data_IF_131536451352
#
_entry.id   IF_131536451352
#
_cell.length_a   1.000
_cell.length_b   1.000
_cell.length_c   1.000
_cell.angle_alpha   90.00
_cell.angle_beta   90.00
_cell.angle_gamma   90.00
#
_symmetry.space_group_name_H-M   'P 1'
#
loop_
_entity.id
_entity.type
_entity.pdbx_description
1 polymer ?
#
# COMPACT_ATOMS: atom_id res chain seq x y z
N UNK A 1 -20.17 47.32 23.62
CA UNK A 1 -20.86 47.20 22.33
C UNK A 1 -22.04 46.69 22.21
N UNK A 2 -22.61 48.12 21.70
CA UNK A 2 -24.22 47.71 21.37
C UNK A 2 -24.62 47.14 19.85
N UNK A 3 -25.11 46.02 20.08
CA UNK A 3 -25.57 45.27 19.09
C UNK A 3 -26.92 45.68 18.45
N UNK A 4 -26.76 46.18 17.31
CA UNK A 4 -27.40 46.99 16.61
C UNK A 4 -28.30 46.36 15.26
N UNK A 5 -27.94 44.81 15.34
CA UNK A 5 -28.58 44.23 14.31
C UNK A 5 -30.00 44.75 13.81
N UNK A 6 -30.41 44.20 12.45
CA UNK A 6 -32.26 43.88 12.51
C UNK A 6 -32.68 42.71 13.09
N UNK A 7 -32.03 41.67 13.48
CA UNK A 7 -32.77 40.86 14.22
C UNK A 7 -33.21 41.30 15.91
N UNK A 8 -31.70 42.13 16.54
CA UNK A 8 -32.18 42.91 17.68
C UNK A 8 -33.38 43.99 17.63
N UNK A 9 -33.10 44.80 16.67
CA UNK A 9 -34.72 45.69 16.46
C UNK A 9 -35.92 45.19 16.32
N UNK A 10 -36.20 43.49 15.78
CA UNK A 10 -36.99 43.01 15.53
C UNK A 10 -37.72 42.45 16.72
N UNK A 11 -36.66 41.98 17.57
CA UNK A 11 -36.85 41.77 18.60
C UNK A 11 -37.80 42.25 19.98
N UNK A 12 -36.74 43.78 19.76
CA UNK A 12 -37.05 44.58 20.57
C UNK A 12 -38.44 45.35 20.52
N UNK A 13 -39.01 45.02 19.11
CA UNK A 13 -39.96 45.75 18.80
C UNK A 13 -41.31 44.43 19.26
N UNK A 14 -41.29 43.72 19.39
CA UNK A 14 -41.82 42.50 19.87
C UNK A 14 -41.94 42.44 21.09
N UNK A 15 -40.85 43.27 21.36
CA UNK A 15 -41.29 42.96 23.41
C UNK A 15 -42.00 44.44 23.64
N UNK A 16 -42.20 45.76 22.91
CA UNK A 16 -43.09 46.74 23.67
C UNK A 16 -44.82 46.53 23.09
N UNK A 17 -45.10 45.11 23.73
CA UNK A 17 -46.31 44.88 23.31
C UNK A 17 -46.85 43.92 24.54
N UNK A 18 -46.93 44.26 25.62
CA UNK A 18 -46.78 43.62 27.18
C UNK A 18 -48.21 42.55 26.86
N UNK A 19 -49.65 43.38 26.45
CA UNK A 19 -51.00 42.80 26.43
C UNK A 19 -50.16 41.19 25.38
N UNK A 20 -49.60 40.81 24.32
CA UNK A 20 -49.52 40.08 23.14
C UNK A 20 -48.37 38.53 23.91
N UNK A 21 -47.54 39.06 25.13
CA UNK A 21 -46.79 38.49 25.71
C UNK A 21 -47.43 37.31 26.65
N UNK A 22 -48.77 38.89 27.55
CA UNK A 22 -49.25 37.87 28.50
C UNK A 22 -50.15 36.54 28.38
N UNK A 23 -50.89 36.78 27.01
CA UNK A 23 -51.48 35.98 25.84
C UNK A 23 -50.66 34.32 25.94
N UNK A 24 -49.21 35.09 25.12
CA UNK A 24 -48.69 33.58 25.08
C UNK A 24 -48.07 32.93 26.13
N UNK A 25 -47.47 33.69 27.64
CA UNK A 25 -47.75 32.72 28.43
C UNK A 25 -48.97 32.16 29.67
N UNK A 26 -49.99 31.65 28.66
CA UNK A 26 -51.61 30.81 29.36
C UNK A 26 -51.68 31.10 30.40
N UNK A 27 -51.72 32.80 31.17
CA UNK A 27 -51.86 33.22 32.24
C UNK A 27 -50.72 32.34 33.50
N UNK A 28 -50.00 31.58 33.50
CA UNK A 28 -48.91 31.35 34.26
C UNK A 28 -47.65 31.78 34.51
N UNK A 29 -46.88 32.25 33.17
CA UNK A 29 -45.88 33.45 33.60
C UNK A 29 -46.17 34.96 33.65
N UNK A 30 -45.45 35.86 33.64
CA UNK A 30 -45.65 37.28 33.45
C UNK A 30 -44.60 37.88 32.16
N UNK A 31 -45.13 38.73 31.78
CA UNK A 31 -45.19 39.11 30.66
C UNK A 31 -43.51 39.27 30.56
N UNK A 32 -42.53 39.93 31.30
CA UNK A 32 -41.31 39.87 31.59
C UNK A 32 -40.14 38.41 31.79
N UNK A 33 -41.19 37.52 32.27
CA UNK A 33 -40.62 36.00 31.98
C UNK A 33 -40.84 35.43 30.83
N UNK A 34 -41.67 35.97 29.76
CA UNK A 34 -41.77 35.44 28.51
C UNK A 34 -40.80 36.03 28.19
N UNK A 35 -40.24 37.28 27.88
CA UNK A 35 -39.56 38.08 27.45
C UNK A 35 -37.61 36.96 27.33
N UNK A 36 -37.61 36.70 28.83
CA UNK A 36 -36.35 36.03 29.33
C UNK A 36 -36.30 34.71 28.48
N UNK A 37 -37.38 34.10 28.54
CA UNK A 37 -37.60 32.44 27.76
C UNK A 37 -37.03 33.04 26.00
N UNK A 38 -38.58 33.75 25.45
CA UNK A 38 -37.86 34.57 23.96
C UNK A 38 -36.51 34.04 23.68
N UNK A 39 -35.67 35.43 25.02
CA UNK A 39 -34.63 35.70 24.44
C UNK A 39 -33.47 34.48 24.86
N UNK A 40 -33.65 33.50 25.50
CA UNK A 40 -32.83 32.52 25.43
C UNK A 40 -32.73 31.58 24.64
N UNK A 41 -34.24 31.34 24.29
CA UNK A 41 -34.61 30.76 22.71
C UNK A 41 -33.59 31.16 21.57
N UNK A 42 -34.10 32.32 21.68
CA UNK A 42 -32.97 32.61 20.32
C UNK A 42 -31.79 32.78 20.28
N UNK A 43 -30.88 33.10 21.60
CA UNK A 43 -29.22 32.55 22.12
C UNK A 43 -28.74 30.87 21.82
N UNK A 44 -29.99 30.38 21.99
CA UNK A 44 -29.61 29.00 22.41
C UNK A 44 -29.93 28.57 20.24
N UNK A 45 -30.73 29.00 19.65
CA UNK A 45 -30.58 28.54 18.45
C UNK A 45 -29.50 29.38 17.46
N UNK A 46 -28.93 30.28 18.23
CA UNK A 46 -27.91 31.03 17.83
C UNK A 46 -26.68 30.10 17.66
N UNK A 47 -26.57 29.85 18.81
CA UNK A 47 -25.34 28.55 19.10
C UNK A 47 -25.42 27.21 18.48
N UNK A 48 -27.05 26.58 18.63
CA UNK A 48 -27.26 25.77 17.46
C UNK A 48 -26.64 26.00 16.17
N UNK A 49 -27.57 27.13 15.60
CA UNK A 49 -26.45 27.41 14.20
C UNK A 49 -25.29 27.33 14.03
N UNK A 50 -24.58 28.15 14.81
CA UNK A 50 -23.28 28.00 14.85
C UNK A 50 -22.43 26.95 14.97
N UNK A 51 -23.03 26.34 15.60
CA UNK A 51 -22.34 24.71 15.80
C UNK A 51 -23.01 23.95 14.67
N UNK A 52 -23.65 23.86 14.14
CA UNK A 52 -24.20 23.14 13.08
C UNK A 52 -23.33 23.62 11.70
N UNK A 53 -23.13 24.68 11.85
CA UNK A 53 -22.22 25.78 10.61
C UNK A 53 -20.96 24.89 10.39
N UNK A 54 -20.67 25.37 11.65
CA UNK A 54 -19.05 24.68 12.31
C UNK A 54 -18.67 23.07 11.95
N UNK A 55 -19.59 22.38 12.27
CA UNK A 55 -19.47 20.90 12.41
C UNK A 55 -19.63 20.65 10.56
N UNK A 56 -20.64 21.15 9.62
CA UNK A 56 -20.38 21.43 8.40
C UNK A 56 -19.24 21.32 7.59
N UNK A 57 -18.67 22.65 8.29
CA UNK A 57 -16.63 23.27 7.66
C UNK A 57 -16.46 22.40 7.99
N UNK A 58 -16.03 21.61 9.25
CA UNK A 58 -15.06 20.63 9.61
C UNK A 58 -15.57 19.43 8.86
N UNK A 59 -16.90 18.67 8.46
CA UNK A 59 -16.89 17.80 7.77
C UNK A 59 -16.69 17.62 6.57
N UNK A 60 -16.32 19.00 5.67
CA UNK A 60 -16.11 18.93 4.35
C UNK A 60 -14.62 19.20 4.46
N UNK A 61 -14.27 19.82 5.14
CA UNK A 61 -12.04 19.35 5.08
C UNK A 61 -12.03 18.14 5.71
N UNK A 62 -12.66 17.23 6.72
CA UNK A 62 -12.67 15.68 6.48
C UNK A 62 -12.17 14.90 4.97
N UNK A 63 -13.65 15.32 4.28
CA UNK A 63 -13.40 14.50 3.24
C UNK A 63 -12.61 15.11 2.16
N UNK A 64 -11.97 16.35 1.86
CA UNK A 64 -11.29 16.70 1.39
C UNK A 64 -9.48 16.30 1.92
N UNK A 65 -9.32 15.84 3.10
CA UNK A 65 -8.29 15.23 3.54
C UNK A 65 -8.10 13.88 3.56
N UNK A 66 -9.48 13.14 3.51
CA UNK A 66 -9.54 11.73 2.99
C UNK A 66 -9.33 11.51 1.62
N UNK A 67 -9.66 12.50 0.33
CA UNK A 67 -9.39 12.43 -0.59
C UNK A 67 -7.84 12.35 -0.83
N UNK A 68 -7.65 13.34 -0.40
CA UNK A 68 -6.34 13.63 -0.19
C UNK A 68 -5.09 12.50 0.08
N UNK A 69 -5.55 11.40 1.27
CA UNK A 69 -5.04 10.67 1.79
C UNK A 69 -5.57 9.40 0.46
N UNK A 70 -6.29 9.19 -0.22
CA UNK A 70 -6.64 8.38 -0.75
C UNK A 70 -5.54 8.54 -2.28
N UNK A 71 -5.74 9.98 -2.71
CA UNK A 71 -4.88 10.01 -3.60
C UNK A 71 -3.38 9.36 -3.50
N UNK A 72 -2.89 9.47 -2.52
CA UNK A 72 -1.30 9.59 -1.60
C UNK A 72 -0.63 8.32 -2.26
N UNK A 73 -2.29 7.46 -1.74
CA UNK A 73 -2.26 6.05 -1.24
C UNK A 73 -2.23 5.22 -2.76
N UNK A 74 -2.74 5.81 -3.78
CA UNK A 74 -2.58 5.14 -5.11
C UNK A 74 -1.49 6.04 -5.73
N UNK A 75 -1.23 7.19 -5.63
CA UNK A 75 -0.04 7.65 -5.91
C UNK A 75 1.80 6.13 -5.54
N UNK A 76 1.37 5.93 -4.07
CA UNK A 76 2.44 5.20 -3.58
C UNK A 76 2.49 3.76 -4.14
N UNK A 77 0.89 2.94 -4.29
CA UNK A 77 1.20 1.91 -4.78
C UNK A 77 1.60 1.82 -6.53
N UNK A 78 1.03 2.25 -7.00
CA UNK A 78 1.40 2.69 -9.03
C UNK A 78 3.28 3.20 -9.05
N UNK A 79 3.64 4.25 -8.10
CA UNK A 79 5.37 4.27 -8.16
C UNK A 79 6.03 3.18 -7.28
N UNK A 80 5.17 2.12 -6.51
CA UNK A 80 5.99 0.66 -5.93
C UNK A 80 5.86 -0.39 -7.27
N UNK A 81 4.48 -0.37 -7.94
CA UNK A 81 4.77 -1.04 -9.05
C UNK A 81 5.48 -0.58 -10.14
N UNK A 82 5.73 0.71 -10.05
CA UNK A 82 6.67 1.41 -11.11
C UNK A 82 8.06 0.86 -11.26
N UNK A 83 8.38 0.81 -10.17
CA UNK A 83 9.66 0.46 -9.18
C UNK A 83 10.07 -0.84 -9.51
N UNK A 84 8.93 -1.56 -9.03
CA UNK A 84 9.08 -3.02 -9.33
C UNK A 84 9.54 -3.50 -11.07
N UNK A 85 8.69 -3.07 -11.80
CA UNK A 85 8.92 -3.16 -12.67
C UNK A 85 10.18 -2.90 -13.57
N UNK A 86 10.75 -1.57 -13.37
CA UNK A 86 12.31 -1.48 -13.59
C UNK A 86 13.05 -2.23 -13.06
N UNK A 87 13.01 -3.03 -12.21
CA UNK A 87 13.94 -3.81 -11.26
C UNK A 87 13.34 -5.35 -11.42
N UNK A 88 12.85 -5.54 -12.68
CA UNK A 88 12.26 -7.21 -13.12
C UNK A 88 13.92 -7.78 -13.25
N UNK A 89 14.06 -8.81 -13.26
CA UNK A 89 13.12 -10.11 -12.41
C UNK A 89 13.59 -10.12 -11.29
N UNK A 90 13.95 -9.28 -10.35
CA UNK A 90 14.45 -9.42 -9.10
C UNK A 90 13.53 -9.16 -8.04
N UNK A 91 12.62 -8.51 -8.46
CA UNK A 91 11.21 -7.87 -8.15
C UNK A 91 10.17 -9.11 -7.51
N UNK A 92 10.51 -10.32 -8.30
CA UNK A 92 9.78 -11.43 -8.01
C UNK A 92 10.81 -12.61 -7.93
N UNK A 93 11.98 -12.47 -7.25
CA UNK A 93 12.99 -13.33 -6.79
C UNK A 93 12.54 -13.21 -5.39
N UNK A 94 12.45 -14.68 -5.22
CA UNK A 94 12.19 -15.02 -3.59
C UNK A 94 13.46 -15.99 -2.98
N UNK A 95 14.21 -15.63 -2.46
CA UNK A 95 15.07 -16.35 -1.90
C UNK A 95 14.84 -17.42 -0.97
N UNK A 96 15.52 -19.02 -0.74
CA UNK A 96 15.26 -19.79 0.35
C UNK A 96 14.73 -19.73 1.20
N UNK A 97 13.85 -20.37 1.56
CA UNK A 97 13.20 -20.08 3.35
C UNK A 97 14.85 -21.15 3.75
N UNK A 98 14.68 -20.91 5.46
CA UNK A 98 16.12 -21.16 5.73
C UNK A 98 16.05 -22.95 5.87
N UNK A 99 14.65 -23.70 6.36
CA UNK A 99 14.44 -25.12 5.61
C UNK A 99 14.86 -25.55 4.58
N UNK A 100 14.42 -24.88 3.32
CA UNK A 100 14.51 -25.40 1.94
C UNK A 100 16.28 -25.27 2.16
N UNK A 101 16.91 -23.65 2.58
CA UNK A 101 18.17 -24.00 2.22
C UNK A 101 19.53 -25.11 2.70
N UNK A 102 18.56 -25.18 4.66
CA UNK A 102 19.51 -25.84 5.12
C UNK A 102 19.39 -27.35 4.24
N UNK A 103 18.45 -27.98 3.85
CA UNK A 103 17.85 -29.33 3.10
C UNK A 103 19.10 -29.24 1.87
N UNK A 104 18.83 -28.48 0.84
CA UNK A 104 19.84 -27.86 -0.37
C UNK A 104 21.03 -27.67 -0.07
N UNK A 105 22.05 -27.61 1.46
CA UNK A 105 23.05 -27.50 1.69
C UNK A 105 23.47 -29.25 2.24
N UNK A 106 22.76 -29.72 3.05
CA UNK A 106 22.62 -31.27 3.46
C UNK A 106 22.41 -31.86 1.81
N UNK A 107 21.49 -32.09 1.08
CA UNK A 107 21.57 -32.58 0.11
C UNK A 107 23.60 -32.71 -1.09
N UNK A 108 23.59 -31.30 -0.98
CA UNK A 108 25.34 -31.60 -1.05
C UNK A 108 26.40 -32.12 -0.82
N UNK A 109 26.06 -31.67 0.22
CA UNK A 109 26.84 -32.84 1.06
C UNK A 109 27.03 -34.36 0.72
N UNK A 110 25.74 -34.55 1.38
CA UNK A 110 25.51 -36.13 0.83
C UNK A 110 25.50 -36.37 -0.77
N UNK A 111 25.75 -35.85 -1.18
CA UNK A 111 25.95 -35.99 -3.01
C UNK A 111 27.91 -35.78 -3.29
N UNK A 112 28.08 -35.06 -2.59
CA UNK A 112 30.18 -34.76 -1.90
C UNK A 112 30.45 -36.52 -1.28
N UNK A 113 29.40 -36.70 -0.05
CA UNK A 113 30.18 -37.71 0.45
C UNK A 113 30.02 -39.25 -0.03
N UNK A 114 29.22 -39.45 -0.73
CA UNK A 114 28.81 -40.41 -1.98
C UNK A 114 30.02 -40.65 -2.78
N UNK A 115 30.16 -39.62 -3.87
CA UNK A 115 31.09 -39.40 -4.60
C UNK A 115 32.71 -39.64 -3.47
N UNK A 116 32.77 -39.86 -2.98
CA UNK A 116 33.91 -40.22 -1.82
C UNK A 116 33.47 -41.72 -1.19
N UNK A 117 32.67 -41.89 -1.68
CA UNK A 117 32.55 -43.52 -1.63
C UNK A 117 32.00 -44.01 -0.20
N UNK A 118 31.32 -43.10 0.82
CA UNK A 118 30.51 -43.41 1.90
C UNK A 118 29.15 -42.98 1.61
N UNK A 119 28.70 -44.26 2.06
CA UNK A 119 27.21 -44.30 1.66
C UNK A 119 26.18 -44.17 2.54
N UNK A 120 26.58 -43.91 3.87
CA UNK A 120 25.39 -43.69 4.73
C UNK A 120 26.26 -43.01 5.87
N UNK A 121 25.95 -41.66 5.12
CA UNK A 121 25.83 -40.19 6.58
C UNK A 121 24.50 -40.10 6.80
N UNK A 122 24.25 -40.31 8.28
CA UNK A 122 23.16 -39.95 9.22
C UNK A 122 23.42 -38.26 9.12
N UNK A 123 22.28 -37.65 9.34
CA UNK A 123 22.19 -36.35 9.58
C UNK A 123 21.87 -36.00 11.32
N UNK A 124 23.17 -35.25 11.27
CA UNK A 124 23.22 -34.54 12.48
C UNK A 124 23.35 -33.16 12.64
N UNK A 125 22.94 -32.53 13.79
CA UNK A 125 23.38 -30.87 13.65
C UNK A 125 24.61 -30.32 13.31
N UNK A 126 25.73 -30.83 13.91
CA UNK A 126 26.88 -31.21 13.54
C UNK A 126 27.31 -31.13 11.85
N UNK A 127 26.95 -32.21 11.65
CA UNK A 127 27.03 -32.08 10.00
C UNK A 127 26.35 -31.08 9.20
N UNK A 128 25.14 -30.91 9.61
CA UNK A 128 24.13 -29.84 8.95
C UNK A 128 25.01 -28.83 8.89
N UNK A 129 25.40 -28.37 10.26
CA UNK A 129 26.42 -27.30 10.10
C UNK A 129 27.64 -27.15 9.29
N UNK A 130 28.22 -28.44 9.31
CA UNK A 130 29.20 -28.35 8.15
C UNK A 130 29.03 -27.83 6.72
N UNK A 131 27.55 -28.59 6.39
CA UNK A 131 26.89 -28.80 5.35
C UNK A 131 26.48 -27.40 4.64
N UNK A 132 26.32 -26.25 5.91
CA UNK A 132 25.92 -25.00 5.26
C UNK A 132 27.23 -24.01 5.32
N UNK A 133 28.24 -24.44 5.98
CA UNK A 133 29.47 -23.83 6.37
C UNK A 133 30.15 -24.03 4.99
N UNK A 134 30.19 -25.09 4.22
CA UNK A 134 31.08 -25.68 3.22
C UNK A 134 30.01 -25.03 1.78
N UNK A 135 28.59 -25.90 1.82
CA UNK A 135 27.67 -25.83 0.56
C UNK A 135 27.40 -23.91 0.34
N UNK A 136 27.01 -23.52 1.38
CA UNK A 136 25.99 -22.71 1.21
C UNK A 136 26.34 -21.06 0.09
N UNK A 137 27.49 -21.74 -0.39
CA UNK A 137 27.44 -19.91 -1.01
C UNK A 137 26.83 -20.75 -3.07
N UNK A 138 27.48 -22.25 -2.65
CA UNK A 138 27.36 -22.50 -3.74
C UNK A 138 25.49 -22.76 -4.14
N UNK A 139 25.14 -23.13 -3.62
CA UNK A 139 23.27 -23.47 -2.97
C UNK A 139 22.63 -22.19 -3.30
N UNK A 140 23.22 -21.05 -3.28
CA UNK A 140 22.54 -19.80 -3.51
C UNK A 140 22.73 -19.25 -4.48
N UNK A 141 24.10 -19.71 -5.30
CA UNK A 141 24.19 -19.41 -6.40
C UNK A 141 23.74 -19.84 -7.78
N UNK A 142 23.44 -21.23 -7.29
CA UNK A 142 22.58 -22.04 -8.18
C UNK A 142 21.08 -21.95 -7.72
N UNK A 143 20.41 -21.50 -7.06
CA UNK A 143 18.61 -21.42 -6.95
C UNK A 143 18.92 -19.94 -7.51
N UNK A 144 19.47 -19.07 -7.52
CA UNK A 144 19.53 -17.99 -8.54
C UNK A 144 19.40 -18.29 -10.26
N UNK A 145 20.65 -18.73 -10.47
CA UNK A 145 20.86 -19.57 -11.80
C UNK A 145 19.39 -20.24 -12.30
N UNK A 146 18.70 -21.02 -11.47
CA UNK A 146 17.78 -21.87 -11.67
C UNK A 146 15.98 -20.80 -11.82
N UNK A 147 16.64 -19.88 -10.87
CA UNK A 147 15.55 -18.70 -11.22
C UNK A 147 15.65 -18.03 -12.35
N UNK A 148 16.72 -18.03 -12.56
CA UNK A 148 17.16 -17.45 -14.35
C UNK A 148 16.70 -18.08 -15.47
N UNK A 149 16.60 -19.54 -15.60
CA UNK A 149 15.93 -20.36 -16.40
C UNK A 149 14.91 -20.32 -16.88
N UNK A 150 14.11 -19.46 -15.97
CA UNK A 150 12.37 -19.10 -16.53
C UNK A 150 12.38 -18.36 -17.46
N UNK A 151 11.50 -18.67 -18.35
CA UNK A 151 11.64 -17.89 -19.87
C UNK A 151 11.52 -16.28 -19.73
N UNK A 152 12.28 -15.87 -20.67
CA UNK A 152 12.23 -14.65 -20.53
C UNK A 152 12.68 -14.20 -19.23
N UNK A 153 13.47 -14.49 -18.25
CA UNK A 153 14.16 -13.49 -16.82
C UNK A 153 15.53 -12.97 -17.65
N UNK A 154 16.26 -13.60 -17.97
CA UNK A 154 17.79 -13.82 -19.01
C UNK A 154 17.52 -12.32 -19.55
N UNK A 155 16.86 -12.44 -20.99
CA UNK A 155 16.80 -11.44 -21.41
C UNK A 155 16.55 -9.75 -21.15
N UNK A 156 15.26 -9.84 -20.36
CA UNK A 156 15.08 -8.81 -19.34
C UNK A 156 16.11 -8.39 -18.13
N UNK A 157 17.12 -9.38 -17.21
CA UNK A 157 18.07 -8.68 -16.91
C UNK A 157 19.44 -8.54 -17.55
N UNK A 158 19.20 -9.25 -18.89
CA UNK A 158 20.53 -7.75 -19.44
C UNK A 158 19.59 -6.97 -20.45
N UNK A 159 18.91 -6.64 -20.74
CA UNK A 159 18.18 -5.49 -20.56
C UNK A 159 18.45 -4.26 -19.78
N UNK A 160 18.52 -4.73 -18.74
CA UNK A 160 18.72 -3.72 -17.51
C UNK A 160 19.75 -3.36 -17.48
N UNK A 161 20.98 -4.76 -17.33
CA UNK A 161 22.47 -4.58 -17.41
C UNK A 161 22.96 -3.54 -18.47
N UNK A 162 22.25 -3.71 -19.97
CA UNK A 162 22.65 -2.37 -21.18
C UNK A 162 21.97 -1.19 -20.58
N UNK A 163 20.97 -1.19 -20.39
CA UNK A 163 20.12 0.47 -19.29
C UNK A 163 21.53 1.25 -18.84
N UNK A 164 21.82 0.12 -17.38
CA UNK A 164 22.72 0.74 -16.36
C UNK A 164 24.14 1.21 -16.90
N UNK A 165 24.63 0.55 -18.15
CA UNK A 165 25.35 0.59 -18.70
C UNK A 165 25.64 1.87 -19.46
N UNK A 166 24.78 2.02 -20.35
CA UNK A 166 24.60 3.60 -21.25
C UNK A 166 24.54 4.11 -20.17
N UNK A 167 23.89 4.25 -18.77
CA UNK A 167 23.89 5.49 -17.97
C UNK A 167 24.91 5.84 -17.34
N UNK A 168 25.97 4.87 -16.68
CA UNK A 168 27.00 4.96 -15.67
C UNK A 168 27.84 5.65 -17.47
N UNK A 169 27.90 5.32 -18.41
CA UNK A 169 28.77 5.84 -19.43
C UNK A 169 28.57 7.57 -20.08
N UNK A 170 27.25 7.51 -19.82
CA UNK A 170 26.57 9.15 -19.90
C UNK A 170 27.55 9.98 -19.05
N UNK A 171 27.01 9.69 -18.01
CA UNK A 171 27.61 9.86 -16.53
C UNK A 171 29.63 9.62 -16.45
N UNK A 172 29.58 9.40 -17.55
CA UNK A 172 31.34 9.58 -17.43
C UNK A 172 31.95 8.40 -16.50
N UNK A 173 31.40 7.42 -16.17
CA UNK A 173 31.33 6.62 -14.95
C UNK A 173 32.14 5.09 -15.53
N UNK A 174 32.91 5.18 -16.41
CA UNK A 174 33.47 4.36 -17.36
C UNK A 174 34.03 3.16 -16.57
N UNK A 175 34.57 2.81 -15.43
CA UNK A 175 35.05 2.30 -14.71
C UNK A 175 33.99 1.80 -14.12
N UNK A 176 32.97 1.64 -13.95
CA UNK A 176 31.55 1.55 -12.70
C UNK A 176 30.41 0.30 -14.08
N UNK A 177 31.06 1.13 -15.15
CA UNK A 177 30.40 0.63 -16.43
C UNK A 177 31.33 -0.62 -17.32
N UNK A 178 32.19 -0.59 -17.13
CA UNK A 178 33.02 -1.80 -17.49
C UNK A 178 32.81 -3.16 -16.45
N UNK A 179 32.65 -3.08 -15.38
CA UNK A 179 32.23 -3.97 -14.16
C UNK A 179 31.06 -4.76 -14.90
N UNK A 180 29.92 -4.35 -15.59
CA UNK A 180 28.83 -4.98 -16.30
C UNK A 180 29.29 -5.36 -17.43
N UNK A 181 29.87 -4.52 -18.19
CA UNK A 181 30.66 -4.97 -19.33
C UNK A 181 31.47 -7.12 -19.70
N UNK A 182 31.89 -7.24 -18.45
CA UNK A 182 32.82 -7.93 -18.48
C UNK A 182 32.29 -9.52 -18.02
N UNK A 183 31.30 -9.28 -18.08
CA UNK A 183 30.13 -10.71 -17.45
C UNK A 183 29.02 -10.95 -18.50
N UNK A 184 28.88 -9.96 -19.84
CA UNK A 184 27.93 -10.42 -21.20
C UNK A 184 29.06 -10.58 -22.54
N UNK A 185 30.25 -10.87 -22.22
CA UNK A 185 30.74 -11.64 -23.11
C UNK A 185 30.66 -13.19 -23.97
N UNK A 186 29.09 -12.89 -24.84
CA UNK A 186 28.98 -14.14 -25.61
C UNK A 186 28.37 -13.95 -26.73
N UNK A 187 28.54 -14.33 -27.86
CA UNK A 187 29.08 -13.59 -28.99
C UNK A 187 27.50 -13.62 -29.34
N UNK A 188 27.27 -11.93 -29.60
CA UNK A 188 25.69 -11.44 -30.31
C UNK A 188 25.90 -11.88 -31.77
N UNK A 189 25.17 -12.83 -32.14
CA UNK A 189 24.44 -13.19 -33.57
C UNK A 189 23.47 -12.47 -33.55
N UNK A 190 23.34 -11.00 -34.65
CA UNK A 190 22.14 -10.33 -34.76
C UNK A 190 20.79 -10.93 -35.22
N UNK A 191 19.81 -10.19 -35.05
CA UNK A 191 18.35 -10.76 -35.98
C UNK A 191 17.40 -10.02 -35.10
N UNK A 192 17.19 -8.83 -35.90
CA UNK A 192 15.69 -8.26 -35.39
C UNK A 192 14.54 -8.92 -36.26
N UNK A 193 13.69 -8.52 -35.13
CA UNK A 193 11.95 -8.75 -35.38
C UNK A 193 11.30 -8.34 -34.79
N UNK A 194 10.45 -7.19 -34.27
CA UNK A 194 8.91 -7.02 -33.88
C UNK A 194 8.13 -8.35 -33.39
N UNK A 195 8.19 -8.45 -31.93
CA UNK A 195 6.63 -8.46 -31.45
C UNK A 195 7.03 -8.51 -30.23
N UNK A 196 6.80 -7.32 -29.24
CA UNK A 196 7.00 -7.49 -27.72
C UNK A 196 5.77 -7.80 -27.34
N UNK A 197 6.32 -9.44 -27.10
CA UNK A 197 5.09 -10.23 -25.53
C UNK A 197 4.54 -8.91 -24.71
N UNK A 198 3.01 -9.06 -24.92
CA UNK A 198 2.49 -8.54 -23.36
C UNK A 198 2.86 -8.11 -22.76
N UNK A 199 2.76 -6.92 -21.99
CA UNK A 199 2.81 -5.96 -20.43
C UNK A 199 3.22 -6.83 -19.65
N UNK A 200 4.27 -6.56 -18.77
CA UNK A 200 5.02 -7.09 -17.48
C UNK A 200 3.15 -7.47 -16.71
N UNK A 201 2.73 -6.67 -16.67
CA UNK A 201 1.42 -6.35 -16.28
C UNK A 201 0.28 -7.69 -16.25
N UNK A 202 0.59 -8.04 -17.78
CA UNK A 202 -0.31 -8.89 -18.34
C UNK A 202 -0.08 -10.73 -17.74
N UNK A 203 1.64 -10.69 -17.91
CA UNK A 203 2.23 -11.83 -17.02
C UNK A 203 1.79 -11.79 -15.62
N UNK A 204 1.39 -10.62 -15.02
CA UNK A 204 1.77 -10.66 -13.39
C UNK A 204 0.37 -10.79 -13.23
N UNK A 205 -0.62 -10.77 -14.26
CA UNK A 205 -2.32 -10.87 -13.84
C UNK A 205 -2.68 -11.91 -14.37
N UNK A 206 -2.00 -12.90 -15.42
CA UNK A 206 -2.06 -14.24 -15.34
C UNK A 206 -1.39 -14.93 -14.04
N UNK A 207 -0.33 -14.74 -13.47
CA UNK A 207 0.23 -15.32 -12.38
C UNK A 207 -0.71 -14.99 -11.49
N UNK A 208 -1.28 -14.13 -11.11
CA UNK A 208 -2.33 -13.92 -9.43
C UNK A 208 -3.55 -14.48 -10.20
N UNK A 209 -3.80 -14.78 -11.07
CA UNK A 209 -5.20 -15.70 -11.30
C UNK A 209 -5.37 -17.21 -11.09
N UNK A 210 -3.83 -17.36 -11.44
CA UNK A 210 -3.51 -18.85 -10.63
C UNK A 210 -3.44 -19.20 -9.49
N UNK A 211 -3.01 -18.29 -8.40
CA UNK A 211 -2.98 -18.33 -7.22
C UNK A 211 -3.92 -17.92 -5.97
N UNK A 212 -5.82 -17.58 -6.61
CA UNK A 212 -6.55 -17.40 -6.06
C UNK A 212 -7.00 -18.60 -5.15
N UNK A 213 -6.87 -18.43 -4.25
CA UNK A 213 -7.37 -19.50 -3.25
C UNK A 213 -8.65 -19.07 -3.11
N UNK A 214 -9.79 -20.62 -2.47
CA UNK A 214 -10.89 -20.40 -2.37
C UNK A 214 -11.36 -19.33 -1.78
N UNK A 215 -12.11 -18.24 -2.18
CA UNK A 215 -12.64 -17.73 -0.69
C UNK A 215 -13.95 -18.29 0.18
N UNK A 216 -13.00 -18.15 1.15
CA UNK A 216 -14.24 -18.51 2.08
C UNK A 216 -15.47 -17.06 2.11
N UNK A 217 -16.68 -18.43 1.93
CA UNK A 217 -17.93 -18.15 1.75
C UNK A 217 -18.47 -17.41 3.95
N UNK A 218 -18.12 -15.88 3.39
CA UNK A 218 -18.62 -15.12 5.08
C UNK A 218 -20.01 -14.73 4.35
N UNK A 219 -20.73 -15.99 4.61
CA UNK A 219 -22.09 -15.70 4.72
C UNK A 219 -22.62 -14.79 6.11
N UNK A 220 -23.09 -13.59 6.00
CA UNK A 220 -23.41 -12.67 6.63
C UNK A 220 -24.85 -12.58 6.11
N UNK A 221 -25.77 -12.66 6.87
CA UNK A 221 -27.32 -12.82 6.32
C UNK A 221 -28.13 -13.25 8.13
N UNK A 222 -28.85 -12.25 8.45
CA UNK A 222 -29.66 -11.64 8.54
C UNK A 222 -30.18 -11.14 9.70
N UNK A 223 -29.74 -9.97 10.16
CA UNK A 223 -31.02 -9.06 10.82
C UNK A 223 -32.21 -9.95 11.37
N UNK A 224 -32.70 -9.19 13.03
CA UNK A 224 -33.81 -9.26 13.19
C UNK A 224 -33.73 -8.40 14.06
N UNK A 225 -34.30 -6.87 14.26
CA UNK A 225 -35.10 -6.37 14.83
C UNK A 225 -35.95 -6.80 15.59
N UNK A 226 -35.97 -6.63 16.98
CA UNK A 226 -37.21 -6.64 18.19
C UNK A 226 -37.08 -5.56 19.43
N UNK A 227 -38.24 -4.67 19.05
CA UNK A 227 -38.54 -3.93 20.07
C UNK A 227 -37.50 -3.20 21.09
#
# INVERSE_FOLDING_TARGET
MIFNGPAVKKALTTMAQPEKLDRRGGGNLKARQIDWVSMFDEQSNDMENEIKEFRRDCKIEIARLEAEIRAVKAGLEMETEALENQYFPACVYRPMTSTEFNRACWAKYIAAATTKGKHKVEMTEARLLKAVLNYAEVVRKRHVLNFLKAEGYKEWLQQYVNKKIVLLDDAGEVRAAKKFCGSSAGPSTGGASSSGPQTVADFRSKLRATFILPKLDEKSDKLDEHF
#
